data_IF_663319204237
#
_entry.id   IF_663319204237
#
_cell.length_a   1.000
_cell.length_b   1.000
_cell.length_c   1.000
_cell.angle_alpha   90.00
_cell.angle_beta   90.00
_cell.angle_gamma   90.00
#
_symmetry.space_group_name_H-M   'P 1'
#
loop_
_entity.id
_entity.type
_entity.pdbx_description
1 polymer ?
#
# COMPACT_ATOMS: atom_id res chain seq x y z
N UNK A 1 -14.87 22.55 -6.71
CA UNK A 1 -13.22 22.10 -5.82
C UNK A 1 -12.41 23.91 -6.91
N UNK A 2 -11.58 23.73 -6.37
CA UNK A 2 -11.19 25.46 -6.57
C UNK A 2 -9.59 25.14 -6.35
N UNK A 3 -8.62 25.57 -7.23
CA UNK A 3 -7.25 24.91 -7.76
C UNK A 3 -6.49 25.51 -6.51
N UNK A 4 -5.73 25.18 -5.97
CA UNK A 4 -4.76 26.12 -4.24
C UNK A 4 -3.62 26.01 -4.93
N UNK A 5 -3.10 25.03 -5.46
CA UNK A 5 -1.50 24.94 -5.54
C UNK A 5 -0.46 23.96 -6.70
N UNK A 6 0.23 24.22 -7.25
CA UNK A 6 1.05 23.27 -8.48
C UNK A 6 2.08 23.31 -8.00
N UNK A 7 2.60 21.98 -7.45
CA UNK A 7 4.51 21.76 -7.35
C UNK A 7 4.83 21.25 -8.73
N UNK A 8 5.84 21.80 -8.88
CA UNK A 8 7.19 20.90 -9.94
C UNK A 8 7.57 19.80 -9.14
N UNK A 9 7.37 18.53 -10.09
CA UNK A 9 8.28 17.39 -9.35
C UNK A 9 9.44 17.34 -9.66
N UNK A 10 10.26 17.72 -9.05
CA UNK A 10 11.58 17.95 -8.96
C UNK A 10 12.59 18.13 -7.72
N UNK A 11 14.00 17.81 -7.84
CA UNK A 11 14.77 17.78 -7.45
C UNK A 11 15.15 19.45 -6.76
N UNK A 12 15.47 19.82 -5.14
CA UNK A 12 15.23 21.09 -4.87
C UNK A 12 16.03 21.93 -5.82
N UNK A 13 17.06 21.93 -6.17
CA UNK A 13 18.15 22.26 -7.13
C UNK A 13 17.66 22.14 -8.78
N UNK A 14 16.60 21.34 -9.13
CA UNK A 14 15.65 21.68 -10.30
C UNK A 14 16.58 20.52 -11.67
N UNK A 15 18.13 20.11 -10.75
CA UNK A 15 18.72 18.87 -11.85
C UNK A 15 18.07 18.00 -12.11
N UNK A 16 16.43 17.47 -11.65
CA UNK A 16 16.54 16.43 -12.46
C UNK A 16 14.65 16.28 -11.74
N UNK A 17 14.05 16.34 -12.75
CA UNK A 17 12.37 16.17 -12.75
C UNK A 17 11.66 14.61 -12.32
N UNK A 18 10.92 14.42 -11.94
CA UNK A 18 10.41 13.06 -11.32
C UNK A 18 8.68 13.28 -12.05
N UNK A 19 8.25 12.22 -11.86
CA UNK A 19 6.61 11.63 -11.87
C UNK A 19 6.32 11.21 -10.25
N UNK A 20 5.16 12.00 -10.11
CA UNK A 20 4.66 11.15 -8.63
C UNK A 20 4.19 9.50 -9.09
N UNK A 21 4.29 9.00 -8.74
CA UNK A 21 4.22 7.42 -7.97
C UNK A 21 2.92 7.27 -7.72
N UNK A 22 2.87 7.62 -6.53
CA UNK A 22 1.73 7.01 -5.46
C UNK A 22 1.43 8.88 -4.62
N UNK A 23 0.27 9.50 -4.39
CA UNK A 23 -0.13 10.11 -3.60
C UNK A 23 -1.26 9.66 -2.37
N UNK A 24 -1.14 9.65 -1.74
CA UNK A 24 -2.29 9.36 -0.40
C UNK A 24 -2.49 10.39 0.69
N UNK A 25 -3.43 10.40 0.72
CA UNK A 25 -4.05 11.46 2.31
C UNK A 25 -3.79 11.01 3.84
N UNK A 26 -3.16 11.72 4.45
CA UNK A 26 -2.58 11.15 6.19
C UNK A 26 -3.19 12.18 6.78
N UNK A 27 -4.63 11.79 7.01
CA UNK A 27 -5.40 12.83 7.37
C UNK A 27 -4.93 13.18 9.13
N UNK A 28 -4.79 12.11 9.67
CA UNK A 28 -4.45 12.35 10.53
C UNK A 28 -3.10 13.34 11.09
N UNK A 29 -2.38 13.38 9.77
CA UNK A 29 -1.09 14.37 10.04
C UNK A 29 -1.73 15.86 9.55
N UNK A 30 -2.66 15.76 8.54
CA UNK A 30 -3.49 16.76 7.80
C UNK A 30 -2.33 17.53 6.47
N UNK A 31 -1.90 15.79 5.98
CA UNK A 31 -1.07 16.09 5.19
C UNK A 31 -1.48 14.90 3.76
N UNK A 32 -0.84 15.44 2.88
CA UNK A 32 -0.88 14.49 1.66
C UNK A 32 0.79 14.34 2.00
N UNK A 33 1.11 13.15 1.55
CA UNK A 33 2.37 12.46 1.47
C UNK A 33 2.52 11.60 -0.09
N UNK A 34 3.55 11.77 -0.82
CA UNK A 34 3.71 11.91 -2.21
C UNK A 34 4.99 10.74 -2.70
N UNK A 35 5.36 9.98 -3.07
CA UNK A 35 6.62 9.33 -3.59
C UNK A 35 6.77 9.24 -4.69
N UNK A 36 7.67 10.03 -5.22
CA UNK A 36 8.21 10.32 -6.27
C UNK A 36 9.26 9.22 -6.88
N UNK A 37 8.62 8.92 -7.85
CA UNK A 37 9.17 7.60 -9.14
C UNK A 37 10.40 7.47 -9.71
N UNK A 38 11.30 8.85 -9.91
CA UNK A 38 12.48 8.95 -10.92
C UNK A 38 13.49 9.86 -10.19
N UNK A 39 12.96 9.90 -8.57
CA UNK A 39 13.81 10.70 -7.73
C UNK A 39 13.78 10.38 -6.35
N UNK A 40 14.95 9.29 -5.35
CA UNK A 40 14.65 9.34 -4.47
C UNK A 40 14.34 10.18 -3.10
N UNK A 41 13.02 10.32 -3.52
CA UNK A 41 12.36 11.55 -2.24
C UNK A 41 11.08 11.37 -2.02
N UNK A 42 10.79 11.26 -0.63
CA UNK A 42 8.81 11.20 -0.25
C UNK A 42 8.65 12.78 0.18
N UNK A 43 7.57 13.11 -0.29
CA UNK A 43 7.09 14.78 0.09
C UNK A 43 5.88 14.30 1.14
N UNK A 44 6.30 14.94 1.97
CA UNK A 44 4.77 15.46 2.56
C UNK A 44 4.77 17.07 2.88
N UNK A 45 3.26 16.85 2.20
CA UNK A 45 2.63 18.30 1.97
C UNK A 45 1.38 18.94 3.21
N UNK A 46 1.50 19.52 4.08
CA UNK A 46 0.97 20.12 4.97
C UNK A 46 -0.37 20.59 4.21
N UNK A 47 -1.72 20.49 4.65
CA UNK A 47 -3.18 21.52 4.40
C UNK A 47 -3.12 22.27 6.08
N UNK A 48 -2.75 21.47 7.02
CA UNK A 48 -3.07 21.88 8.26
C UNK A 48 -2.74 23.95 8.19
N UNK A 49 -3.40 24.72 8.36
CA UNK A 49 -3.23 26.32 8.49
C UNK A 49 -2.25 26.35 9.46
N UNK A 50 -1.84 26.14 10.37
CA UNK A 50 -0.78 26.15 11.58
C UNK A 50 -0.16 25.03 11.34
N UNK A 51 0.46 24.71 9.85
CA UNK A 51 1.80 23.51 10.26
C UNK A 51 2.93 24.47 10.13
N UNK A 52 3.83 24.17 10.93
CA UNK A 52 5.27 24.77 11.60
C UNK A 52 6.26 24.77 10.00
N UNK A 53 6.58 26.10 10.45
CA UNK A 53 7.63 26.25 8.95
C UNK A 53 8.49 25.40 8.61
N UNK A 54 8.90 25.17 7.53
CA UNK A 54 9.64 24.64 6.78
C UNK A 54 11.33 25.33 6.50
N UNK A 55 12.03 24.81 6.68
CA UNK A 55 13.59 25.42 6.44
C UNK A 55 14.08 24.56 5.25
N UNK A 56 14.68 25.15 4.32
CA UNK A 56 15.38 24.57 2.96
C UNK A 56 16.48 25.14 3.19
N UNK A 57 17.57 24.54 3.37
CA UNK A 57 19.22 24.92 3.49
C UNK A 57 19.83 24.39 4.57
N UNK A 58 20.75 25.06 5.02
CA UNK A 58 21.88 24.74 6.12
C UNK A 58 21.58 26.32 6.85
N UNK A 59 21.01 25.61 7.94
CA UNK A 59 20.55 26.91 8.84
C UNK A 59 21.97 27.71 9.12
N UNK A 60 23.14 27.25 9.01
CA UNK A 60 24.43 27.86 9.47
C UNK A 60 25.25 27.89 8.40
N UNK A 61 25.08 27.94 7.50
CA UNK A 61 25.88 28.11 6.24
C UNK A 61 26.46 29.64 5.92
N UNK A 62 27.37 30.35 6.62
CA UNK A 62 27.55 31.52 5.87
C UNK A 62 28.04 31.78 5.17
N UNK A 63 28.39 30.92 3.84
CA UNK A 63 28.40 31.00 2.47
C UNK A 63 27.68 31.45 1.66
N UNK A 64 25.89 30.29 2.08
CA UNK A 64 25.30 30.45 1.14
C UNK A 64 23.84 31.30 1.84
N UNK A 65 24.19 32.13 2.94
CA UNK A 65 23.14 32.61 3.83
C UNK A 65 22.19 31.40 4.59
N UNK A 66 21.65 32.04 5.74
CA UNK A 66 20.67 31.26 6.65
C UNK A 66 19.56 31.09 5.98
N UNK A 67 18.88 29.64 6.20
CA UNK A 67 17.76 28.91 5.66
C UNK A 67 16.86 29.99 5.83
N UNK A 68 16.01 30.24 4.98
CA UNK A 68 14.51 31.07 5.01
C UNK A 68 13.44 30.35 5.37
N UNK A 69 12.80 30.61 6.42
CA UNK A 69 11.65 29.71 6.81
C UNK A 69 10.50 30.01 5.93
N UNK A 70 9.96 29.12 5.36
CA UNK A 70 8.60 29.00 4.42
C UNK A 70 7.77 28.69 5.16
N UNK A 71 6.49 29.19 4.66
CA UNK A 71 5.12 28.78 5.43
C UNK A 71 5.34 27.10 5.25
N UNK A 72 4.71 26.30 6.15
CA UNK A 72 4.70 24.95 6.66
C UNK A 72 3.15 24.95 5.88
N UNK A 73 2.27 25.59 5.76
CA UNK A 73 1.04 25.50 4.81
C UNK A 73 1.10 25.51 3.46
N UNK A 74 0.64 24.37 2.52
CA UNK A 74 1.11 23.56 1.48
C UNK A 74 2.24 23.99 1.16
N UNK A 75 3.62 23.72 2.61
CA UNK A 75 5.01 23.83 1.99
C UNK A 75 5.74 21.99 2.24
N UNK A 76 6.47 21.94 0.90
CA UNK A 76 6.59 20.64 0.57
C UNK A 76 8.10 20.19 1.79
N UNK A 77 7.84 19.55 2.50
CA UNK A 77 8.94 18.23 3.67
C UNK A 77 9.59 17.63 2.54
N UNK A 78 10.54 17.22 2.11
CA UNK A 78 11.25 16.15 1.77
C UNK A 78 11.90 15.84 2.60
N UNK A 79 11.92 14.30 2.24
CA UNK A 79 12.84 13.10 2.98
C UNK A 79 13.52 12.23 1.71
N UNK A 80 14.83 12.41 2.04
CA UNK A 80 15.48 11.42 1.02
C UNK A 80 15.45 10.30 1.25
N UNK A 81 15.56 9.72 0.35
CA UNK A 81 16.00 8.45 0.70
C UNK A 81 16.85 7.56 -0.11
N UNK A 82 17.25 6.07 -0.29
CA UNK A 82 18.35 5.56 -0.64
C UNK A 82 17.76 5.28 -2.58
N UNK A 83 16.73 5.19 -2.66
CA UNK A 83 16.25 4.79 -3.80
C UNK A 83 14.49 5.59 -3.99
N UNK A 84 14.01 5.75 -5.41
CA UNK A 84 13.05 6.02 -5.52
C UNK A 84 11.53 5.18 -4.86
N UNK A 85 10.59 5.58 -4.69
CA UNK A 85 9.55 4.65 -4.22
C UNK A 85 8.47 4.36 -5.67
N UNK A 86 7.79 3.12 -5.73
CA UNK A 86 6.92 2.86 -6.43
C UNK A 86 5.43 2.94 -6.03
N UNK A 87 5.09 2.58 -5.09
CA UNK A 87 4.34 2.83 -4.34
C UNK A 87 4.69 2.82 -2.64
N UNK A 88 3.39 2.90 -1.83
CA UNK A 88 3.87 2.98 -0.47
C UNK A 88 2.60 2.41 0.45
N UNK A 89 2.97 2.23 1.70
CA UNK A 89 1.35 1.79 2.76
C UNK A 89 1.70 2.60 4.16
N UNK A 90 1.24 3.21 5.03
CA UNK A 90 1.18 3.73 6.37
C UNK A 90 1.00 2.79 7.20
N UNK A 91 1.62 2.62 8.64
CA UNK A 91 1.39 2.25 9.87
C UNK A 91 -0.05 2.90 10.35
N UNK A 92 -0.54 2.07 10.88
CA UNK A 92 -1.79 2.73 11.78
C UNK A 92 -1.50 3.97 12.70
N UNK A 93 -0.42 4.47 12.69
CA UNK A 93 -0.14 5.80 13.38
C UNK A 93 0.48 6.60 12.41
N UNK A 94 0.43 6.39 11.21
CA UNK A 94 0.67 7.39 10.19
C UNK A 94 2.11 7.99 10.15
N UNK A 95 2.65 7.20 11.17
CA UNK A 95 4.23 7.82 11.42
C UNK A 95 5.11 7.23 10.96
N UNK A 96 4.61 6.14 10.17
CA UNK A 96 5.16 5.11 8.84
C UNK A 96 4.67 4.86 7.73
N UNK A 97 5.87 5.43 7.10
CA UNK A 97 5.84 4.93 5.78
C UNK A 97 6.54 3.68 4.83
N UNK A 98 5.56 2.45 4.68
CA UNK A 98 6.63 1.25 3.98
C UNK A 98 6.40 1.09 2.49
N UNK A 99 7.68 2.03 1.48
CA UNK A 99 7.68 2.08 0.58
C UNK A 99 8.15 0.58 -0.72
N UNK A 100 7.40 0.31 -1.35
CA UNK A 100 8.01 -0.62 -2.34
C UNK A 100 8.94 0.35 -3.51
N UNK A 101 10.04 -0.25 -3.93
CA UNK A 101 11.43 0.14 -4.71
C UNK A 101 11.21 -0.80 -5.99
N UNK A 102 12.01 -0.31 -6.72
CA UNK A 102 11.98 -1.36 -8.14
C UNK A 102 13.18 -2.59 -7.53
N UNK A 103 13.38 -3.77 -7.85
CA UNK A 103 13.90 -4.67 -7.49
C UNK A 103 15.10 -4.11 -8.48
N UNK A 104 16.48 -4.44 -7.88
CA UNK A 104 17.48 -4.31 -8.60
C UNK A 104 18.03 -5.72 -9.06
N UNK A 105 18.86 -5.37 -10.17
CA UNK A 105 19.41 -6.80 -10.33
C UNK A 105 20.22 -7.72 -9.57
N UNK A 106 20.94 -7.33 -8.35
CA UNK A 106 21.53 -8.16 -7.20
C UNK A 106 20.51 -8.64 -6.38
N UNK A 107 19.04 -8.19 -6.57
CA UNK A 107 18.39 -8.97 -5.80
C UNK A 107 17.94 -8.33 -4.17
N UNK A 108 18.78 -7.49 -4.12
CA UNK A 108 18.69 -6.56 -2.53
C UNK A 108 17.24 -6.43 -2.66
N UNK A 109 16.93 -5.83 -1.09
CA UNK A 109 15.79 -5.56 -0.82
C UNK A 109 15.13 -4.46 -1.71
N UNK A 110 13.75 -4.97 -1.92
CA UNK A 110 12.65 -3.63 -2.85
C UNK A 110 11.69 -3.26 -2.04
N UNK A 111 12.28 -3.05 -0.81
CA UNK A 111 11.32 -1.85 -0.14
C UNK A 111 11.91 -1.49 1.42
N UNK A 112 11.28 -0.53 1.54
CA UNK A 112 12.02 0.76 2.52
C UNK A 112 11.41 1.28 3.86
N UNK A 113 11.41 1.31 4.91
CA UNK A 113 10.67 1.95 6.23
C UNK A 113 11.37 3.28 6.53
N UNK A 114 10.01 4.16 6.40
CA UNK A 114 10.25 5.68 6.51
C UNK A 114 10.08 6.55 7.43
N UNK A 115 10.28 7.23 8.60
CA UNK A 115 9.74 7.47 9.64
C UNK A 115 9.41 8.84 9.13
N UNK A 116 8.03 9.76 9.03
CA UNK A 116 7.77 10.70 8.43
C UNK A 116 8.09 12.28 9.73
N UNK A 117 8.08 11.69 10.93
CA UNK A 117 8.78 12.25 11.81
C UNK A 117 9.56 13.31 11.91
N UNK A 118 11.06 12.26 11.77
CA UNK A 118 12.08 12.51 11.49
C UNK A 118 12.77 12.51 10.08
N UNK A 119 11.96 12.51 9.54
CA UNK A 119 12.00 12.49 7.81
C UNK A 119 13.22 11.09 7.16
N UNK A 120 13.18 10.49 8.00
CA UNK A 120 14.08 9.41 7.32
C UNK A 120 13.86 7.88 7.03
N UNK A 121 14.85 7.62 6.59
CA UNK A 121 14.94 6.42 6.08
C UNK A 121 15.39 5.17 7.67
N UNK A 122 14.79 4.21 7.84
CA UNK A 122 15.00 3.56 9.48
C UNK A 122 15.33 1.90 9.57
N UNK A 123 14.43 1.54 7.67
CA UNK A 123 15.51 0.19 7.91
C UNK A 123 14.98 -0.14 6.36
N UNK A 124 15.34 -1.37 5.91
CA UNK A 124 15.00 -2.34 4.91
C UNK A 124 14.60 -3.27 4.97
N UNK A 125 13.54 -3.43 4.49
CA UNK A 125 12.08 -4.87 4.29
C UNK A 125 12.99 -5.87 3.69
N UNK A 126 13.57 -6.94 3.96
CA UNK A 126 14.22 -7.89 3.68
C UNK A 126 13.00 -9.12 3.11
N UNK A 127 12.62 -8.63 1.89
CA UNK A 127 11.72 -9.10 1.02
C UNK A 127 11.96 -9.51 -0.38
N UNK A 128 11.94 -10.43 -0.90
CA UNK A 128 12.34 -10.59 -1.76
C UNK A 128 11.33 -10.35 -3.11
N UNK A 129 11.72 -9.94 -4.60
CA UNK A 129 10.60 -9.23 -5.73
C UNK A 129 10.48 -8.19 -5.31
N UNK A 130 8.97 -7.78 -5.41
CA UNK A 130 8.48 -6.64 -6.03
C UNK A 130 6.99 -7.07 -4.87
N UNK A 131 7.09 -6.23 -3.57
CA UNK A 131 5.55 -6.50 -2.82
C UNK A 131 5.06 -5.47 -3.22
N UNK A 132 3.78 -5.50 -3.15
CA UNK A 132 2.61 -4.47 -3.67
C UNK A 132 2.04 -3.74 -2.57
N UNK A 133 2.66 -3.07 -1.45
CA UNK A 133 2.91 -2.49 -0.08
C UNK A 133 1.34 -2.37 0.04
N UNK A 134 1.15 -1.00 -0.93
CA UNK A 134 0.09 -0.22 -0.72
C UNK A 134 -0.92 -1.33 -0.78
N UNK A 135 -1.36 -1.97 -1.59
CA UNK A 135 -2.02 -3.38 -1.14
C UNK A 135 -2.48 -4.23 -0.55
N UNK A 136 -1.46 -3.78 1.03
CA UNK A 136 -0.95 -4.72 1.93
C UNK A 136 -2.09 -4.44 2.56
N UNK A 137 -2.46 -5.27 3.99
CA UNK A 137 -3.06 -5.46 4.75
C UNK A 137 -2.26 -5.55 6.21
N UNK A 138 -2.71 -4.62 7.22
CA UNK A 138 -2.27 -4.67 8.42
C UNK A 138 -2.97 -6.10 9.72
N UNK A 139 -3.11 -6.30 10.93
CA UNK A 139 -3.63 -6.48 11.53
C UNK A 139 -3.08 -7.52 12.87
N UNK A 140 -4.04 -7.89 14.00
CA UNK A 140 -2.84 -8.60 15.26
C UNK A 140 -2.35 -9.76 14.96
N UNK A 141 -1.24 -10.35 15.11
CA UNK A 141 -0.77 -11.62 15.29
C UNK A 141 0.37 -12.18 16.55
N UNK A 142 0.07 -12.86 17.10
CA UNK A 142 0.79 -13.60 18.20
C UNK A 142 1.05 -12.34 19.17
N UNK A 143 0.06 -11.25 19.79
CA UNK A 143 0.83 -9.87 20.52
C UNK A 143 1.37 -8.99 19.24
N UNK A 144 1.57 -8.87 18.11
CA UNK A 144 2.32 -8.06 17.34
C UNK A 144 0.98 -7.55 16.69
N UNK A 145 1.76 -6.57 15.91
CA UNK A 145 1.20 -6.19 14.44
C UNK A 145 1.85 -6.72 13.34
N UNK A 146 1.45 -7.48 12.47
CA UNK A 146 2.02 -7.91 11.43
C UNK A 146 1.09 -6.71 9.79
N UNK A 147 2.19 -6.74 9.00
CA UNK A 147 1.79 -6.30 7.24
C UNK A 147 1.88 -7.28 6.82
N UNK A 148 0.32 -8.35 6.25
CA UNK A 148 0.74 -8.79 4.79
C UNK A 148 0.51 -8.13 3.41
N UNK A 149 1.42 -8.62 2.87
CA UNK A 149 1.33 -7.52 1.13
C UNK A 149 1.42 -8.92 0.31
N UNK A 150 0.43 -8.72 -1.03
CA UNK A 150 0.56 -9.91 -1.84
C UNK A 150 1.94 -9.12 -2.77
N UNK A 151 2.89 -9.97 -3.22
CA UNK A 151 4.22 -9.30 -3.94
C UNK A 151 4.01 -9.78 -5.59
N UNK A 152 3.73 -9.32 -6.29
CA UNK A 152 4.00 -8.85 -7.45
C UNK A 152 4.93 -9.52 -8.92
N UNK A 153 6.08 -9.99 -7.92
CA UNK A 153 7.63 -10.49 -8.74
C UNK A 153 8.07 -11.23 -7.71
N UNK A 154 7.51 -12.69 -7.36
CA UNK A 154 8.42 -13.97 -6.95
C UNK A 154 9.69 -14.52 -8.23
N UNK A 155 10.96 -14.23 -7.16
CA UNK A 155 11.71 -14.77 -8.36
C UNK A 155 11.44 -16.01 -8.58
N UNK A 156 10.91 -16.94 -8.13
CA UNK A 156 10.39 -18.43 -8.31
C UNK A 156 9.71 -18.12 -9.11
N UNK A 157 8.46 -17.63 -9.94
CA UNK A 157 7.16 -17.87 -11.05
C UNK A 157 6.07 -18.33 -10.11
N UNK A 158 6.37 -18.29 -9.02
CA UNK A 158 5.01 -18.31 -7.93
C UNK A 158 4.54 -16.83 -7.10
N UNK A 159 2.62 -16.91 -7.25
CA UNK A 159 2.47 -16.02 -6.08
C UNK A 159 2.91 -15.89 -4.43
N UNK A 160 2.57 -15.32 -4.24
CA UNK A 160 3.26 -14.93 -2.54
C UNK A 160 2.47 -14.10 -1.97
N UNK A 161 2.37 -14.00 -0.43
CA UNK A 161 2.17 -13.10 0.36
C UNK A 161 3.50 -12.76 1.93
N UNK A 162 3.92 -11.81 1.82
CA UNK A 162 4.65 -11.55 2.80
C UNK A 162 4.04 -11.34 3.99
N UNK A 163 4.31 -11.32 4.76
CA UNK A 163 4.26 -11.49 6.11
C UNK A 163 5.13 -10.52 7.09
N UNK A 164 5.09 -9.21 7.42
CA UNK A 164 6.09 -8.42 8.23
C UNK A 164 5.79 -8.20 9.34
N UNK A 165 6.65 -8.21 10.51
CA UNK A 165 6.20 -7.64 11.58
C UNK A 165 6.74 -6.11 12.04
N UNK A 166 5.64 -4.98 12.31
CA UNK A 166 5.49 -4.34 11.79
C UNK A 166 6.59 -3.48 13.29
N UNK A 167 6.76 -3.94 14.19
CA UNK A 167 7.50 -3.28 15.36
C UNK A 167 9.32 -3.49 15.20
N UNK A 168 9.86 -5.25 14.65
CA UNK A 168 10.69 -4.88 13.97
C UNK A 168 11.27 -4.88 12.31
N UNK A 169 10.06 -4.69 11.97
CA UNK A 169 10.50 -4.87 10.20
C UNK A 169 11.43 -6.02 9.80
N UNK A 170 10.97 -6.90 10.43
CA UNK A 170 11.83 -8.44 9.99
C UNK A 170 10.61 -9.23 9.36
N UNK A 171 11.10 -10.07 7.95
CA UNK A 171 9.82 -10.87 7.64
C UNK A 171 9.63 -12.02 8.71
N UNK A 172 8.21 -12.69 9.35
CA UNK A 172 7.45 -13.23 9.41
C UNK A 172 7.38 -14.66 9.35
N UNK A 173 7.04 -14.77 7.79
CA UNK A 173 7.16 -15.78 6.79
C UNK A 173 6.53 -15.46 5.27
N UNK A 174 6.43 -16.05 4.54
CA UNK A 174 5.92 -15.88 3.26
C UNK A 174 4.96 -17.13 3.18
N UNK A 175 3.30 -16.99 2.42
CA UNK A 175 2.47 -17.55 2.30
C UNK A 175 3.04 -17.74 0.60
N UNK A 176 2.35 -19.22 0.16
CA UNK A 176 2.72 -19.93 -1.25
C UNK A 176 1.01 -19.53 -2.01
N UNK A 177 1.11 -18.85 -2.96
CA UNK A 177 -0.90 -18.94 -3.36
C UNK A 177 -0.16 -19.19 -4.78
N UNK A 178 -1.54 -19.74 -5.51
CA UNK A 178 -1.46 -19.93 -6.93
C UNK A 178 -0.59 -19.05 -7.78
N UNK A 179 -0.87 -17.41 -7.95
CA UNK A 179 0.09 -16.91 -8.68
C UNK A 179 0.23 -15.63 -7.98
N UNK A 180 1.30 -14.42 -8.62
CA UNK A 180 1.04 -13.15 -8.37
C UNK A 180 -0.45 -12.67 -8.16
N UNK A 181 -1.01 -12.02 -6.30
CA UNK A 181 -1.79 -11.03 -6.33
C UNK A 181 -1.11 -9.54 -6.44
N UNK A 182 -2.05 -9.00 -6.67
CA UNK A 182 -2.18 -7.53 -6.96
C UNK A 182 -3.10 -7.10 -5.43
N UNK A 183 -4.03 -7.18 -5.24
CA UNK A 183 -4.95 -6.72 -3.98
C UNK A 183 -5.37 -7.77 -3.16
N UNK A 184 -5.41 -7.10 -1.86
CA UNK A 184 -5.24 -7.96 -0.80
C UNK A 184 -6.19 -7.28 0.30
N UNK A 185 -7.44 -7.60 1.00
CA UNK A 185 -8.13 -6.90 1.65
C UNK A 185 -9.04 -7.99 3.05
N UNK A 186 -9.27 -7.70 4.24
CA UNK A 186 -9.44 -8.11 5.06
C UNK A 186 -10.72 -7.08 5.91
N UNK A 187 -10.82 -7.67 7.13
CA UNK A 187 -11.62 -6.84 8.11
C UNK A 187 -11.94 -7.43 9.26
N UNK A 188 -11.67 -6.52 10.20
CA UNK A 188 -11.65 -6.69 11.25
C UNK A 188 -12.49 -7.33 12.17
N UNK A 189 -13.97 -7.60 11.65
CA UNK A 189 -14.85 -8.80 12.03
C UNK A 189 -14.70 -9.98 11.47
N UNK A 190 -13.87 -10.68 10.91
CA UNK A 190 -13.41 -11.65 10.23
C UNK A 190 -11.72 -12.07 10.67
N UNK A 191 -11.77 -13.25 10.71
CA UNK A 191 -10.33 -14.12 10.81
C UNK A 191 -9.72 -14.29 9.64
N UNK A 192 -10.46 -13.86 8.43
CA UNK A 192 -9.84 -14.07 6.93
C UNK A 192 -9.21 -12.72 6.36
N UNK A 193 -8.22 -13.50 5.72
CA UNK A 193 -8.08 -12.15 4.50
C UNK A 193 -7.96 -13.00 3.40
N UNK A 194 -8.39 -11.83 2.16
CA UNK A 194 -8.57 -12.79 0.63
C UNK A 194 -7.97 -11.98 -0.24
N UNK A 195 -7.00 -12.56 -1.06
CA UNK A 195 -6.30 -11.96 -2.20
C UNK A 195 -6.15 -12.38 -3.67
N UNK A 196 -6.05 -11.78 -4.73
CA UNK A 196 -6.35 -12.22 -6.08
C UNK A 196 -5.15 -13.33 -6.62
N UNK A 197 -5.03 -13.61 -7.91
CA UNK A 197 -3.91 -13.81 -8.60
C UNK A 197 -3.89 -13.65 -9.93
N UNK A 198 -4.45 -12.48 -10.42
CA UNK A 198 -5.00 -11.49 -11.38
C UNK A 198 -3.85 -10.88 -12.43
N UNK A 199 -2.22 -11.41 -11.78
CA UNK A 199 -1.19 -10.99 -12.38
C UNK A 199 -0.98 -12.34 -12.64
N UNK A 200 -1.25 -13.37 -12.74
CA UNK A 200 -0.97 -14.60 -13.23
C UNK A 200 -1.87 -15.27 -14.59
N UNK A 201 -1.47 -15.15 -15.43
CA UNK A 201 -2.79 -15.79 -17.10
C UNK A 201 -3.16 -17.29 -16.48
N UNK A 202 -2.38 -18.16 -15.56
CA UNK A 202 -2.37 -19.75 -15.11
C UNK A 202 -3.36 -19.65 -13.77
N UNK A 203 -3.76 -18.26 -13.24
CA UNK A 203 -4.28 -18.44 -11.54
C UNK A 203 -5.17 -17.26 -11.64
N UNK A 204 -5.56 -16.21 -12.70
CA UNK A 204 -6.43 -14.91 -12.37
C UNK A 204 -7.66 -15.34 -12.12
N UNK A 205 -8.02 -16.62 -12.30
CA UNK A 205 -9.14 -17.23 -12.14
C UNK A 205 -9.64 -17.40 -10.46
N UNK A 206 -8.84 -17.72 -9.53
CA UNK A 206 -8.93 -17.32 -8.20
C UNK A 206 -8.20 -16.57 -7.45
N UNK A 207 -9.61 -16.30 -6.29
CA UNK A 207 -8.78 -15.68 -5.37
C UNK A 207 -8.47 -16.55 -4.03
N UNK A 208 -7.49 -16.46 -3.41
CA UNK A 208 -7.57 -17.13 -1.95
C UNK A 208 -7.39 -16.52 -0.59
N UNK A 209 -8.00 -17.64 0.46
CA UNK A 209 -8.39 -16.70 1.63
C UNK A 209 -7.05 -17.54 2.52
N UNK A 210 -6.98 -16.62 3.35
CA UNK A 210 -5.88 -16.77 4.58
C UNK A 210 -6.69 -16.51 5.93
N UNK A 211 -6.24 -17.77 6.58
CA UNK A 211 -6.74 -17.56 8.33
C UNK A 211 -5.50 -16.47 9.09
N UNK A 212 -6.05 -15.53 9.40
CA UNK A 212 -5.42 -14.58 9.77
C UNK A 212 -4.07 -15.17 10.76
N UNK A 213 -5.03 -15.67 11.86
CA UNK A 213 -4.70 -16.50 13.28
C UNK A 213 -3.34 -17.33 12.77
N UNK A 214 -3.25 -18.24 11.78
CA UNK A 214 -2.71 -19.45 11.28
C UNK A 214 -1.55 -19.06 10.58
N UNK A 215 -1.93 -17.71 9.79
CA UNK A 215 -1.02 -17.14 8.66
C UNK A 215 -1.24 -18.41 7.69
N UNK A 216 -1.96 -19.64 7.30
CA UNK A 216 -2.14 -20.59 6.24
C UNK A 216 -3.58 -20.48 5.47
N UNK A 217 -3.10 -20.82 4.32
CA UNK A 217 -4.58 -21.02 3.02
C UNK A 217 -5.45 -22.04 3.73
N UNK A 218 -6.71 -21.30 3.60
CA UNK A 218 -7.70 -22.30 4.25
C UNK A 218 -8.58 -22.44 3.08
N UNK A 219 -9.13 -21.78 2.22
CA UNK A 219 -9.84 -21.59 0.93
C UNK A 219 -9.43 -21.10 -0.25
N UNK A 220 -10.08 -21.66 -1.44
CA UNK A 220 -9.85 -20.67 -2.77
C UNK A 220 -11.13 -20.79 -3.37
N UNK A 221 -11.83 -19.59 -4.11
CA UNK A 221 -12.71 -19.73 -4.75
C UNK A 221 -12.73 -19.30 -6.16
N UNK A 222 -13.33 -20.05 -7.44
CA UNK A 222 -12.93 -19.91 -8.34
C UNK A 222 -13.67 -19.42 -9.20
N UNK A 223 -13.65 -18.59 -9.97
CA UNK A 223 -14.11 -18.35 -11.93
C UNK A 223 -13.29 -19.16 -13.22
N UNK A 224 -13.93 -20.43 -13.56
CA UNK A 224 -12.72 -21.17 -14.26
C UNK A 224 -12.94 -20.28 -15.65
N UNK A 225 -11.54 -19.65 -16.06
CA UNK A 225 -11.32 -18.72 -17.58
C UNK A 225 -11.51 -17.56 -17.48
N UNK A 226 -12.07 -17.27 -16.17
CA UNK A 226 -12.35 -15.83 -16.01
C UNK A 226 -11.39 -15.06 -15.08
N UNK A 227 -11.38 -13.42 -14.63
CA UNK A 227 -10.24 -12.71 -14.13
C UNK A 227 -11.24 -12.56 -12.62
N UNK A 228 -10.71 -12.79 -11.80
CA UNK A 228 -11.29 -12.31 -10.34
C UNK A 228 -10.23 -11.70 -9.87
N UNK A 229 -10.61 -10.23 -9.25
CA UNK A 229 -10.01 -9.05 -9.02
C UNK A 229 -10.60 -8.51 -7.63
N UNK A 230 -9.57 -7.85 -6.93
CA UNK A 230 -10.20 -6.53 -6.47
C UNK A 230 -10.99 -7.11 -5.34
N UNK A 231 -11.39 -7.36 -3.97
CA UNK A 231 -12.02 -7.98 -3.24
C UNK A 231 -12.27 -6.69 -2.24
N UNK A 232 -13.43 -6.37 -2.17
CA UNK A 232 -13.57 -5.17 -0.59
C UNK A 232 -14.53 -5.73 0.13
N UNK A 233 -14.82 -5.35 1.45
CA UNK A 233 -15.68 -5.93 2.47
C UNK A 233 -16.90 -4.95 2.78
N UNK A 234 -17.98 -5.47 3.64
CA UNK A 234 -19.14 -5.03 3.27
C UNK A 234 -19.04 -3.81 4.49
N UNK A 235 -19.17 -3.00 4.92
CA UNK A 235 -19.33 -2.14 6.40
C UNK A 235 -18.90 -3.18 7.58
N UNK A 236 -19.83 -3.91 7.54
CA UNK A 236 -19.91 -5.16 8.84
C UNK A 236 -19.05 -6.28 8.73
N UNK A 237 -18.25 -5.86 7.74
CA UNK A 237 -17.30 -7.84 7.30
C UNK A 237 -18.05 -8.85 7.02
N UNK A 238 -19.31 -8.86 7.08
CA UNK A 238 -20.35 -9.98 6.40
C UNK A 238 -19.97 -10.06 5.14
N UNK A 239 -20.30 -9.80 4.29
CA UNK A 239 -19.65 -9.89 2.94
C UNK A 239 -18.52 -10.00 2.35
N UNK A 240 -17.66 -10.26 1.45
CA UNK A 240 -16.39 -10.09 0.55
C UNK A 240 -16.95 -9.69 -0.84
N UNK A 241 -16.56 -8.99 -1.40
CA UNK A 241 -17.52 -8.72 -3.30
C UNK A 241 -16.04 -8.48 -3.65
N UNK A 242 -16.11 -9.42 -4.84
CA UNK A 242 -15.31 -9.46 -5.76
C UNK A 242 -15.55 -8.96 -6.92
N UNK A 243 -14.19 -8.34 -8.10
CA UNK A 243 -14.82 -8.28 -9.44
C UNK A 243 -14.36 -9.51 -10.08
N UNK A 244 -15.41 -9.71 -11.29
CA UNK A 244 -15.40 -10.53 -12.44
C UNK A 244 -14.68 -10.11 -13.54
N UNK A 245 -13.83 -9.39 -13.36
CA UNK A 245 -13.26 -8.19 -14.32
C UNK A 245 -13.54 -8.99 -15.98
N UNK A 246 -14.47 -9.39 -16.47
CA UNK A 246 -14.24 -9.11 -17.72
C UNK A 246 -15.69 -8.36 -18.54
N UNK A 247 -15.94 -8.57 -19.91
CA UNK A 247 -17.18 -7.68 -20.66
C UNK A 247 -18.24 -7.96 -20.28
N UNK A 248 -18.31 -9.66 -20.11
CA UNK A 248 -19.70 -10.05 -19.13
C UNK A 248 -19.43 -10.76 -18.23
N UNK A 249 -18.98 -9.28 -17.28
CA UNK A 249 -18.31 -9.69 -15.87
C UNK A 249 -19.79 -9.42 -14.74
N UNK A 250 -19.14 -9.59 -13.46
CA UNK A 250 -20.17 -9.33 -12.08
C UNK A 250 -19.73 -8.56 -11.17
N UNK A 251 -19.89 -7.67 -10.34
CA UNK A 251 -19.68 -7.42 -9.06
C UNK A 251 -20.35 -9.17 -8.43
N UNK A 252 -19.47 -10.11 -7.65
CA UNK A 252 -19.87 -11.28 -6.47
C UNK A 252 -19.39 -10.62 -5.28
N UNK A 253 -20.57 -11.34 -4.45
CA UNK A 253 -20.72 -11.19 -3.07
C UNK A 253 -20.65 -12.48 -2.74
N UNK A 254 -19.75 -12.78 -2.01
CA UNK A 254 -19.80 -13.90 -0.96
C UNK A 254 -20.04 -13.41 0.76
N UNK A 255 -20.27 -14.75 1.08
CA UNK A 255 -20.74 -14.75 2.27
C UNK A 255 -18.93 -14.54 3.08
N UNK A 256 -18.41 -13.96 4.11
CA UNK A 256 -17.41 -13.63 4.62
C UNK A 256 -16.51 -14.80 5.37
N UNK A 257 -17.41 -15.33 5.67
CA UNK A 257 -17.82 -16.97 6.87
C UNK A 257 -17.39 -18.56 5.93
N UNK A 258 -18.32 -18.37 5.10
CA UNK A 258 -18.36 -19.64 4.40
C UNK A 258 -17.57 -19.56 3.24
N UNK A 259 -17.23 -18.81 3.12
CA UNK A 259 -16.73 -18.52 1.47
C UNK A 259 -17.94 -18.43 0.14
N UNK A 260 -19.18 -19.08 -0.17
CA UNK A 260 -20.39 -19.24 -0.48
C UNK A 260 -20.48 -18.18 -1.42
N UNK A 261 -20.60 -18.25 -2.54
CA UNK A 261 -21.78 -16.96 -2.93
C UNK A 261 -22.92 -16.52 -2.88
N UNK A 262 -23.20 -15.82 -2.39
CA UNK A 262 -25.04 -15.00 -2.44
C UNK A 262 -25.40 -14.68 -2.78
N UNK A 263 -24.99 -13.56 -4.15
CA UNK A 263 -25.80 -13.23 -5.25
C UNK A 263 -24.43 -12.33 -6.29
N UNK A 264 -24.56 -12.24 -7.28
CA UNK A 264 -23.77 -11.48 -8.18
C UNK A 264 -24.73 -10.66 -9.05
N UNK A 265 -24.41 -9.43 -9.16
CA UNK A 265 -24.61 -8.30 -9.76
C UNK A 265 -23.89 -8.18 -11.32
N UNK A 266 -24.77 -8.72 -12.57
CA UNK A 266 -24.01 -8.33 -13.60
C UNK A 266 -23.35 -7.19 -14.12
N UNK A 267 -21.80 -6.69 -14.52
CA UNK A 267 -21.63 -5.72 -14.50
C UNK A 267 -20.86 -5.61 -15.82
N UNK A 268 -20.45 -5.06 -16.62
CA UNK A 268 -19.71 -5.17 -17.81
C UNK A 268 -18.07 -4.48 -17.17
N UNK A 269 -16.86 -5.36 -17.24
CA UNK A 269 -15.93 -5.27 -17.23
C UNK A 269 -16.13 -4.18 -15.54
N UNK A 270 -16.11 -4.74 -14.38
CA UNK A 270 -15.80 -3.66 -12.96
C UNK A 270 -14.90 -3.77 -12.31
N UNK A 271 -14.10 -2.80 -12.14
CA UNK A 271 -12.60 -2.23 -11.67
C UNK A 271 -12.76 -1.81 -10.60
N UNK A 272 -11.96 -2.15 -9.75
CA UNK A 272 -11.66 -1.18 -8.80
C UNK A 272 -12.95 -0.80 -7.36
N UNK A 273 -12.89 -1.21 -6.35
CA UNK A 273 -13.61 -0.59 -5.16
C UNK A 273 -12.80 -0.14 -4.32
N UNK A 274 -13.16 0.74 -3.95
CA UNK A 274 -13.34 1.42 -2.51
C UNK A 274 -13.79 1.67 -1.35
N UNK A 275 -13.82 0.89 -0.49
CA UNK A 275 -14.61 1.36 0.95
C UNK A 275 -14.22 2.55 1.99
N UNK A 276 -14.54 3.50 1.26
CA UNK A 276 -13.75 4.97 1.85
C UNK A 276 -14.53 4.75 3.61
N UNK A 277 -15.29 4.22 4.14
CA UNK A 277 -15.61 3.78 5.88
C UNK A 277 -14.68 3.26 6.33
N UNK A 278 -14.49 1.50 5.79
CA UNK A 278 -13.38 1.07 6.07
C UNK A 278 -12.53 1.57 6.28
N UNK A 279 -11.84 1.95 5.23
CA UNK A 279 -10.55 3.10 5.39
C UNK A 279 -10.16 4.23 6.49
N UNK A 280 -11.37 4.66 6.62
CA UNK A 280 -11.65 5.59 7.90
C UNK A 280 -11.41 5.38 9.06
N UNK A 281 -12.49 4.49 8.90
CA UNK A 281 -13.25 3.73 10.14
C UNK A 281 -12.40 2.72 11.31
N UNK A 282 -11.51 1.89 9.93
CA UNK A 282 -11.37 0.70 10.68
C UNK A 282 -9.66 0.63 9.76
N UNK A 283 -8.66 0.25 10.79
CA UNK A 283 -7.13 0.43 10.44
C UNK A 283 -6.76 -1.11 10.30
N UNK A 284 -7.54 -2.23 10.89
CA UNK A 284 -7.11 -3.24 10.45
C UNK A 284 -8.08 -4.18 9.33
N UNK A 285 -7.17 -4.49 8.76
CA UNK A 285 -7.98 -5.41 7.20
C UNK A 285 -8.03 -4.71 6.05
N UNK A 286 -7.71 -3.34 6.05
CA UNK A 286 -7.68 -2.24 5.06
C UNK A 286 -6.33 -1.58 4.47
N UNK A 287 -6.15 -1.30 3.56
CA UNK A 287 -4.80 -0.92 2.60
C UNK A 287 -4.89 0.17 2.76
N UNK A 288 -4.13 1.50 1.93
CA UNK A 288 -4.37 2.69 1.36
C UNK A 288 -5.51 3.39 0.55
#
# INVERSE_FOLDING_TARGET
LKHQRTYPAQLLDGSKSSRASAVYDAEPRKSFVVAMKDIPELWEISYDPKAEPIFDGYVHDYRQGEGIAKPGTFGVRRTRLDEPLDDFFFDQSYRHVLGATRPKADGLPSAQVVNLDIRRKIADLAVAGMPHLGSGITFAWNGTTVLASPNLKTGQGGGAIDVIDMKTWKPVTTITTPGPGFFMRSHEATPYAWTDSMMSPAARDTLTIIDKRTLKVVAQVKEPGKTLAHIEFTRDGRHALASLWEMDGALIVYDAATFKEVTRLPMSKPVGKYNVFNKISRSEGTSH
#
